data_IF_594258646984
#
_entry.id   IF_594258646984
#
_cell.length_a   1.000
_cell.length_b   1.000
_cell.length_c   1.000
_cell.angle_alpha   90.00
_cell.angle_beta   90.00
_cell.angle_gamma   90.00
#
_symmetry.space_group_name_H-M   'P 1'
#
loop_
_entity.id
_entity.type
_entity.pdbx_description
1 polymer ?
#
# COMPACT_ATOMS: atom_id res chain seq x y z
N UNK A 1 -58.96 -89.12 -0.88
CA UNK A 1 -60.23 -88.04 -0.57
C UNK A 1 -59.39 -86.70 -1.43
N UNK A 2 -59.93 -86.76 -2.33
CA UNK A 2 -60.44 -85.19 -2.92
C UNK A 2 -59.63 -84.25 -3.07
N UNK A 3 -59.46 -84.14 -4.36
CA UNK A 3 -60.00 -82.93 -5.24
C UNK A 3 -59.87 -81.46 -4.85
N UNK A 4 -59.80 -80.19 -5.74
CA UNK A 4 -60.10 -79.86 -7.45
C UNK A 4 -58.57 -79.12 -7.67
N UNK A 5 -58.04 -78.89 -8.90
CA UNK A 5 -57.57 -78.26 -9.17
C UNK A 5 -58.18 -77.05 -9.42
N UNK A 6 -57.78 -75.41 -10.68
CA UNK A 6 -56.87 -74.63 -10.75
C UNK A 6 -57.71 -73.65 -11.26
N UNK A 7 -57.09 -72.25 -11.23
CA UNK A 7 -57.30 -71.34 -11.95
C UNK A 7 -55.92 -70.03 -12.89
N UNK A 8 -56.09 -70.08 -14.05
CA UNK A 8 -55.15 -69.45 -14.59
C UNK A 8 -55.04 -67.82 -14.71
N UNK A 9 -54.21 -67.71 -15.10
CA UNK A 9 -53.63 -65.98 -15.86
C UNK A 9 -53.90 -65.57 -15.21
N UNK A 10 -52.73 -63.81 -15.83
CA UNK A 10 -52.47 -63.54 -16.22
C UNK A 10 -51.19 -62.70 -16.26
N UNK A 11 -50.54 -62.55 -17.08
CA UNK A 11 -49.03 -61.96 -17.76
C UNK A 11 -49.74 -60.52 -18.32
N UNK A 12 -49.01 -59.54 -17.40
CA UNK A 12 -48.88 -58.01 -17.75
C UNK A 12 -47.78 -57.54 -17.26
N UNK A 13 -46.87 -57.64 -18.18
CA UNK A 13 -45.42 -56.85 -18.18
C UNK A 13 -46.04 -55.65 -18.18
N UNK A 14 -45.37 -54.99 -17.18
CA UNK A 14 -44.78 -53.32 -17.67
C UNK A 14 -44.02 -53.02 -17.17
N UNK A 15 -43.02 -52.46 -18.20
CA UNK A 15 -41.44 -51.99 -18.62
C UNK A 15 -41.13 -51.02 -17.38
N UNK A 16 -39.84 -51.35 -17.12
CA UNK A 16 -39.04 -50.71 -16.52
C UNK A 16 -38.22 -49.67 -17.35
N UNK A 17 -39.11 -48.50 -16.99
CA UNK A 17 -39.13 -47.10 -17.64
C UNK A 17 -37.50 -46.94 -16.90
N UNK A 18 -36.52 -46.47 -17.27
CA UNK A 18 -34.95 -46.30 -16.55
C UNK A 18 -35.06 -44.42 -16.95
N UNK A 19 -35.02 -44.06 -15.84
CA UNK A 19 -34.77 -42.73 -15.59
C UNK A 19 -33.96 -42.40 -15.28
N UNK A 20 -33.30 -42.02 -16.75
CA UNK A 20 -31.90 -41.53 -16.02
C UNK A 20 -31.48 -40.16 -15.75
N UNK A 21 -31.49 -40.39 -15.03
CA UNK A 21 -30.83 -38.82 -14.05
C UNK A 21 -29.99 -38.37 -14.84
N UNK A 22 -29.72 -37.30 -15.79
CA UNK A 22 -28.70 -37.05 -16.00
C UNK A 22 -28.12 -35.59 -14.80
N UNK A 23 -27.10 -36.57 -13.94
CA UNK A 23 -26.42 -35.56 -13.44
C UNK A 23 -25.88 -34.27 -14.01
N UNK A 24 -26.34 -33.08 -14.41
CA UNK A 24 -25.64 -32.35 -14.71
C UNK A 24 -24.72 -31.88 -13.66
N UNK A 25 -23.33 -31.56 -13.83
CA UNK A 25 -22.31 -31.29 -13.13
C UNK A 25 -22.67 -29.94 -12.54
N UNK A 26 -22.89 -29.89 -11.51
CA UNK A 26 -23.09 -28.64 -10.56
C UNK A 26 -21.93 -27.61 -11.01
N UNK A 27 -21.83 -27.22 -12.24
CA UNK A 27 -21.22 -25.96 -11.82
C UNK A 27 -21.13 -24.91 -10.90
N UNK A 28 -20.08 -25.07 -10.66
CA UNK A 28 -19.41 -23.94 -8.88
C UNK A 28 -20.04 -22.70 -9.54
N UNK A 29 -21.47 -22.05 -9.73
CA UNK A 29 -21.74 -20.84 -9.38
C UNK A 29 -20.75 -20.27 -8.83
N UNK A 30 -19.48 -19.79 -8.70
CA UNK A 30 -18.95 -19.04 -7.89
C UNK A 30 -19.73 -17.60 -8.19
N UNK A 31 -20.59 -17.72 -7.24
CA UNK A 31 -21.42 -15.91 -7.07
C UNK A 31 -20.52 -14.80 -7.13
N UNK A 32 -20.66 -14.48 -8.39
CA UNK A 32 -20.23 -13.36 -8.97
C UNK A 32 -20.81 -12.53 -7.81
N UNK A 33 -19.70 -11.64 -7.17
CA UNK A 33 -20.05 -10.82 -6.51
C UNK A 33 -21.44 -9.64 -7.06
N UNK A 34 -22.45 -9.51 -6.68
CA UNK A 34 -23.31 -8.52 -7.69
C UNK A 34 -22.45 -6.81 -7.55
N UNK A 35 -21.25 -6.53 -7.08
CA UNK A 35 -20.60 -5.15 -7.39
C UNK A 35 -20.42 -5.06 -8.67
N UNK A 36 -20.38 -4.19 -9.26
CA UNK A 36 -20.58 -3.50 -10.47
C UNK A 36 -20.71 -1.65 -10.42
N UNK A 37 -20.24 -1.57 -11.74
CA UNK A 37 -19.89 0.10 -12.60
C UNK A 37 -18.59 0.40 -12.12
N UNK A 38 -18.95 1.82 -11.77
CA UNK A 38 -16.89 2.67 -11.91
C UNK A 38 -17.34 3.14 -10.66
N UNK A 39 -15.46 2.54 -10.15
CA UNK A 39 -14.46 2.93 -9.01
C UNK A 39 -13.81 3.89 -9.38
N UNK A 40 -14.22 5.00 -9.04
CA UNK A 40 -12.66 5.95 -9.26
C UNK A 40 -11.92 6.07 -7.74
N UNK A 41 -10.49 5.64 -8.65
CA UNK A 41 -9.17 5.31 -7.34
C UNK A 41 -8.43 6.80 -7.40
N UNK A 42 -7.95 7.49 -6.26
CA UNK A 42 -6.76 8.10 -6.23
C UNK A 42 -6.11 7.56 -5.47
N UNK A 43 -4.92 7.13 -6.33
CA UNK A 43 -3.75 6.68 -5.07
C UNK A 43 -2.34 7.43 -5.65
N UNK A 44 -1.33 6.80 -4.63
CA UNK A 44 -0.11 7.39 -4.70
C UNK A 44 0.96 6.22 -4.97
N UNK A 45 0.88 5.11 -5.20
CA UNK A 45 1.12 3.98 -5.92
C UNK A 45 1.77 3.90 -6.95
N UNK A 46 3.07 3.26 -7.22
CA UNK A 46 3.68 3.48 -8.22
C UNK A 46 2.72 3.05 -9.91
N UNK A 47 2.72 3.19 -10.45
CA UNK A 47 1.98 3.25 -11.85
C UNK A 47 1.98 1.99 -11.88
N UNK A 48 2.96 1.30 -12.45
CA UNK A 48 2.81 -0.24 -12.24
C UNK A 48 2.44 -1.60 -11.28
N UNK A 49 2.40 -0.43 -10.13
CA UNK A 49 2.04 -1.41 -8.76
C UNK A 49 0.29 -1.19 -8.75
N UNK A 50 0.20 0.50 -8.89
CA UNK A 50 -1.51 0.47 -9.00
C UNK A 50 -2.28 -0.28 -10.07
N UNK A 51 -1.67 -0.24 -11.70
CA UNK A 51 -2.11 -1.15 -12.59
C UNK A 51 -2.16 -2.53 -12.29
N UNK A 52 -1.24 -2.98 -11.82
CA UNK A 52 -1.66 -4.47 -11.37
C UNK A 52 -2.28 -4.82 -10.56
N UNK A 53 -2.58 -4.10 -9.35
CA UNK A 53 -3.34 -4.24 -8.00
C UNK A 53 -4.52 -4.02 -8.91
N UNK A 54 -4.77 -3.33 -9.68
CA UNK A 54 -6.03 -3.03 -9.94
C UNK A 54 -6.71 -4.27 -11.16
N UNK A 55 -5.44 -4.76 -12.06
CA UNK A 55 -5.65 -5.93 -12.60
C UNK A 55 -6.11 -7.31 -12.03
N UNK A 56 -5.51 -7.58 -10.92
CA UNK A 56 -5.76 -8.30 -9.48
C UNK A 56 -6.85 -8.58 -8.73
N UNK A 57 -7.56 -7.26 -8.53
CA UNK A 57 -8.71 -6.95 -7.89
C UNK A 57 -9.77 -7.17 -8.72
N UNK A 58 -9.84 -7.04 -10.30
CA UNK A 58 -10.56 -7.06 -11.35
C UNK A 58 -11.15 -8.75 -11.79
N UNK A 59 -10.24 -9.81 -11.17
CA UNK A 59 -10.32 -10.86 -11.67
C UNK A 59 -11.06 -11.33 -10.61
N UNK A 60 -11.40 -10.55 -9.41
CA UNK A 60 -12.33 -11.39 -8.09
C UNK A 60 -13.82 -10.62 -9.32
N UNK A 61 -13.93 -9.26 -9.17
CA UNK A 61 -14.51 -8.17 -9.74
C UNK A 61 -14.90 -7.97 -11.33
N UNK A 62 -14.81 -8.60 -12.41
CA UNK A 62 -14.63 -8.26 -13.75
C UNK A 62 -15.78 -7.30 -14.08
N UNK A 63 -16.83 -7.06 -13.42
CA UNK A 63 -17.84 -5.63 -13.56
C UNK A 63 -17.83 -4.56 -13.24
N UNK A 64 -16.72 -4.59 -12.33
CA UNK A 64 -16.26 -3.12 -12.15
C UNK A 64 -15.19 -2.76 -12.91
N UNK A 65 -15.13 -1.59 -13.56
CA UNK A 65 -14.38 -0.46 -14.04
C UNK A 65 -13.57 0.52 -13.08
N UNK A 66 -12.38 -0.03 -12.73
CA UNK A 66 -11.88 1.49 -12.14
C UNK A 66 -11.02 2.14 -13.13
N UNK A 67 -11.71 3.42 -12.56
CA UNK A 67 -11.07 4.91 -13.09
C UNK A 67 -9.97 5.29 -12.23
N UNK A 68 -8.33 5.87 -12.72
CA UNK A 68 -7.60 5.88 -11.41
C UNK A 68 -6.96 7.46 -11.95
N UNK A 69 -6.50 8.14 -10.85
CA UNK A 69 -6.19 9.28 -10.86
C UNK A 69 -4.51 8.92 -9.95
N UNK A 70 -3.78 9.04 -10.82
CA UNK A 70 -2.33 8.44 -9.96
C UNK A 70 -1.49 9.52 -10.09
N UNK A 71 -0.82 9.91 -9.14
CA UNK A 71 0.42 11.00 -8.30
C UNK A 71 1.09 10.61 -7.07
N UNK A 72 1.84 11.84 -6.81
CA UNK A 72 2.90 11.50 -5.58
C UNK A 72 1.32 11.91 -4.78
N UNK A 73 1.51 11.60 -3.30
CA UNK A 73 0.22 11.78 -2.54
C UNK A 73 0.10 13.47 -1.75
N UNK A 74 1.17 13.92 -2.12
CA UNK A 74 0.94 15.54 -1.92
C UNK A 74 0.30 16.12 -3.05
N UNK A 75 0.18 15.80 -4.16
CA UNK A 75 -1.09 16.03 -5.53
C UNK A 75 -2.01 16.32 -5.35
N UNK A 76 -1.97 14.39 -5.02
CA UNK A 76 -3.29 13.45 -5.19
C UNK A 76 -3.96 14.48 -3.90
N UNK A 77 -3.40 14.82 -2.96
CA UNK A 77 -4.21 15.59 -1.87
C UNK A 77 -4.70 17.18 -1.86
N UNK A 78 -3.75 17.68 -3.22
CA UNK A 78 -3.93 18.99 -3.27
C UNK A 78 -4.79 18.85 -4.25
N UNK A 79 -5.45 18.01 -5.23
CA UNK A 79 -6.42 17.85 -6.46
C UNK A 79 -7.10 17.71 -4.95
N UNK A 80 -7.64 16.55 -4.44
CA UNK A 80 -9.13 16.08 -3.61
C UNK A 80 -9.13 17.59 -2.28
N UNK A 81 -8.46 18.27 -2.61
CA UNK A 81 -8.92 19.35 -1.40
C UNK A 81 -8.97 20.86 -2.60
N UNK A 82 -8.68 20.64 -3.61
CA UNK A 82 -9.55 21.58 -4.60
C UNK A 82 -10.86 21.02 -5.16
N UNK A 83 -11.04 19.95 -4.83
CA UNK A 83 -12.40 19.45 -5.57
C UNK A 83 -13.57 19.33 -4.21
N UNK A 84 -12.66 19.41 -2.95
CA UNK A 84 -13.82 19.88 -1.95
C UNK A 84 -14.27 21.19 -1.67
N UNK A 85 -13.25 21.84 -1.94
CA UNK A 85 -13.42 23.60 -2.24
C UNK A 85 -14.80 23.84 -3.25
N UNK A 86 -14.46 23.02 -4.36
CA UNK A 86 -15.72 23.56 -5.60
C UNK A 86 -16.93 22.66 -5.14
N UNK A 87 -17.16 21.68 -4.06
CA UNK A 87 -18.39 20.87 -3.74
C UNK A 87 -18.50 19.86 -4.57
N UNK A 88 -16.87 19.11 -5.72
CA UNK A 88 -17.21 18.29 -6.25
C UNK A 88 -16.34 17.24 -6.20
N UNK A 89 -16.14 16.21 -5.42
CA UNK A 89 -14.84 15.27 -5.01
C UNK A 89 -15.24 14.26 -5.87
N UNK A 90 -14.25 13.61 -6.41
CA UNK A 90 -14.66 12.48 -7.53
C UNK A 90 -13.79 11.26 -6.79
N UNK A 91 -13.00 10.77 -6.16
CA UNK A 91 -12.78 10.11 -6.07
C UNK A 91 -13.46 9.10 -4.89
N UNK A 92 -14.14 8.16 -5.13
CA UNK A 92 -14.25 6.51 -3.69
C UNK A 92 -13.74 6.07 -2.92
N UNK A 93 -12.34 6.03 -3.82
CA UNK A 93 -11.72 5.53 -2.49
C UNK A 93 -9.77 6.11 -2.63
N UNK A 94 -9.14 6.52 -1.47
CA UNK A 94 -8.04 7.01 -1.54
C UNK A 94 -7.08 5.58 -1.23
N UNK A 95 -5.92 5.68 -1.78
CA UNK A 95 -4.84 4.56 -1.36
C UNK A 95 -3.61 5.38 -1.30
N UNK A 96 -3.31 6.10 -0.55
CA UNK A 96 -2.17 7.04 -0.51
C UNK A 96 -0.82 6.92 0.65
N UNK A 97 0.20 6.79 0.31
CA UNK A 97 1.56 6.46 1.73
C UNK A 97 1.53 7.77 2.60
N UNK A 98 0.56 7.77 3.49
CA UNK A 98 0.07 8.75 4.39
C UNK A 98 -0.88 8.66 5.29
N UNK A 99 -0.58 7.91 5.73
CA UNK A 99 -1.67 8.26 7.52
C UNK A 99 -1.91 9.30 7.88
N UNK A 100 -0.81 10.53 8.05
CA UNK A 100 -1.32 11.85 8.42
C UNK A 100 -2.44 12.23 7.48
N UNK A 101 -2.59 12.34 6.60
CA UNK A 101 -3.28 12.86 5.39
C UNK A 101 -4.75 12.05 5.92
N UNK A 102 -4.73 10.98 6.22
CA UNK A 102 -6.02 10.72 6.17
C UNK A 102 -6.65 10.64 7.79
N UNK A 103 -5.95 10.90 9.00
CA UNK A 103 -6.57 11.48 10.25
C UNK A 103 -6.90 12.87 9.71
N UNK A 104 -5.98 14.11 8.72
CA UNK A 104 -6.84 15.28 8.64
C UNK A 104 -8.15 14.78 8.12
N UNK A 105 -8.30 14.02 7.20
CA UNK A 105 -9.69 13.69 6.28
C UNK A 105 -10.68 13.42 7.28
N UNK A 106 -9.85 12.22 7.70
CA UNK A 106 -11.17 11.70 9.29
C UNK A 106 -11.51 13.39 10.24
N UNK A 107 -10.77 14.24 10.52
CA UNK A 107 -10.65 14.89 11.34
C UNK A 107 -12.20 16.63 11.12
N UNK A 108 -11.80 15.85 9.77
CA UNK A 108 -12.53 17.04 8.50
C UNK A 108 -14.04 16.40 8.22
N UNK A 109 -14.09 15.30 8.90
CA UNK A 109 -15.52 14.36 8.65
C UNK A 109 -15.35 13.78 7.29
N UNK A 110 -14.80 14.02 6.37
CA UNK A 110 -14.46 13.58 5.35
C UNK A 110 -14.25 12.04 4.70
N UNK A 111 -14.34 11.09 5.50
CA UNK A 111 -13.98 10.01 5.44
C UNK A 111 -15.36 9.15 5.90
N UNK A 112 -16.06 8.00 5.13
CA UNK A 112 -16.75 6.85 5.85
C UNK A 112 -16.67 5.61 6.59
N UNK A 113 -17.05 5.61 7.36
CA UNK A 113 -17.05 4.02 7.89
C UNK A 113 -17.03 3.21 7.30
N UNK A 114 -16.10 2.67 7.18
CA UNK A 114 -16.24 0.75 6.70
C UNK A 114 -16.58 -0.19 7.69
N UNK A 115 -18.13 -0.22 7.34
CA UNK A 115 -18.86 -1.12 8.83
C UNK A 115 -18.69 -2.49 8.41
N UNK A 116 -18.42 -3.42 6.99
CA UNK A 116 -18.60 -3.97 6.55
C UNK A 116 -17.80 -5.24 6.35
N UNK A 117 -16.27 -4.42 6.75
CA UNK A 117 -14.91 -5.13 6.49
C UNK A 117 -14.45 -5.88 7.78
N UNK A 118 -14.38 -7.04 7.04
CA UNK A 118 -13.71 -7.95 7.83
C UNK A 118 -12.17 -7.64 7.81
N UNK A 119 -12.21 -7.31 9.67
CA UNK A 119 -10.70 -6.86 9.82
C UNK A 119 -10.20 -7.94 11.42
N UNK A 120 -11.04 -9.35 11.12
CA UNK A 120 -10.53 -9.98 12.51
C UNK A 120 -9.06 -10.65 12.29
N UNK A 121 -8.35 -10.64 11.37
CA UNK A 121 -7.03 -11.05 11.21
C UNK A 121 -5.75 -9.76 11.23
N UNK A 122 -6.54 -8.53 11.12
CA UNK A 122 -5.34 -7.68 10.78
C UNK A 122 -5.53 -6.99 12.17
N UNK A 123 -3.98 -6.76 12.36
CA UNK A 123 -3.60 -6.65 14.21
C UNK A 123 -4.15 -4.92 14.16
N UNK A 124 -5.05 -4.67 15.31
CA UNK A 124 -5.87 -2.93 15.34
C UNK A 124 -4.82 -2.06 14.99
N UNK A 125 -3.33 -2.07 15.29
CA UNK A 125 -2.68 -0.86 15.29
C UNK A 125 -2.70 -0.93 13.41
N UNK A 126 -3.17 -1.05 12.79
CA UNK A 126 -2.63 -1.00 11.60
C UNK A 126 -4.51 -0.43 10.74
N UNK A 127 -5.50 -0.12 11.93
CA UNK A 127 -6.65 0.47 11.24
C UNK A 127 -6.78 1.55 12.44
N UNK A 128 -7.77 2.40 12.06
CA UNK A 128 -7.95 3.18 12.57
C UNK A 128 -9.22 2.90 13.68
N UNK A 129 -9.23 3.22 14.94
CA UNK A 129 -10.39 2.61 15.74
C UNK A 129 -11.79 2.96 15.53
N UNK A 130 -12.14 4.04 14.50
CA UNK A 130 -13.15 4.28 14.03
C UNK A 130 -13.56 3.35 12.75
N UNK A 131 -12.81 3.14 12.07
CA UNK A 131 -12.42 2.08 10.77
C UNK A 131 -12.89 3.20 9.48
N UNK A 132 -12.52 4.12 9.88
CA UNK A 132 -12.64 5.06 8.27
C UNK A 132 -11.42 5.12 7.52
N UNK A 133 -9.67 4.55 8.19
CA UNK A 133 -9.11 4.19 6.98
C UNK A 133 -8.53 2.83 7.55
N UNK A 134 -7.72 2.32 7.04
CA UNK A 134 -7.10 0.92 6.92
C UNK A 134 -5.51 0.76 6.55
N UNK A 135 -4.63 0.81 6.95
CA UNK A 135 -3.57 -0.17 6.64
C UNK A 135 -3.26 -1.08 5.54
N UNK A 136 -2.92 -1.13 4.33
CA UNK A 136 -3.31 -1.89 3.25
C UNK A 136 -2.06 -3.13 3.11
N UNK A 137 -0.45 -2.33 3.45
CA UNK A 137 0.60 -2.79 3.09
C UNK A 137 1.75 -2.22 4.21
N UNK A 138 2.69 -2.55 4.50
CA UNK A 138 3.63 -1.69 5.14
C UNK A 138 5.27 -1.84 4.36
N UNK A 139 5.48 -0.64 4.18
CA UNK A 139 6.36 0.04 3.26
C UNK A 139 7.34 0.86 4.56
N UNK A 140 8.73 0.09 4.41
CA UNK A 140 9.59 1.19 5.13
C UNK A 140 10.55 1.99 4.55
N UNK A 141 11.03 2.99 4.97
CA UNK A 141 12.00 4.04 4.35
C UNK A 141 13.23 3.66 4.87
N UNK A 142 15.05 3.46 4.40
CA UNK A 142 15.74 3.31 4.98
C UNK A 142 16.55 4.10 3.63
N UNK A 143 18.31 3.68 4.32
CA UNK A 143 18.57 4.21 3.25
C UNK A 143 19.50 2.84 1.87
N UNK A 144 19.49 3.23 0.64
CA UNK A 144 19.82 2.86 -0.26
C UNK A 144 21.27 3.12 -0.40
N UNK A 145 22.06 2.59 -1.05
CA UNK A 145 23.26 2.44 -1.36
C UNK A 145 23.87 1.90 -2.42
N UNK A 146 24.61 2.39 -3.45
CA UNK A 146 25.25 1.81 -4.74
C UNK A 146 26.45 0.99 -4.04
N UNK A 147 26.66 -0.16 -4.46
CA UNK A 147 27.88 -1.10 -4.02
C UNK A 147 28.88 -0.65 -4.45
N UNK A 148 29.02 0.15 -5.40
CA UNK A 148 30.40 0.81 -5.70
C UNK A 148 31.24 1.79 -4.54
N UNK A 149 29.45 2.00 -3.67
CA UNK A 149 30.08 3.46 -2.83
C UNK A 149 31.17 3.06 -1.66
N UNK A 150 32.41 3.60 -1.56
CA UNK A 150 33.40 3.59 -0.80
C UNK A 150 33.26 4.17 0.89
N UNK A 151 32.16 4.17 0.83
CA UNK A 151 30.93 4.72 2.53
C UNK A 151 29.93 3.62 2.06
N UNK A 152 29.90 2.87 3.65
CA UNK A 152 28.93 1.78 3.44
C UNK A 152 28.18 2.94 4.91
N UNK A 153 26.68 3.69 5.01
CA UNK A 153 26.16 3.86 5.79
C UNK A 153 25.64 3.08 6.80
N UNK A 154 25.95 2.84 8.02
CA UNK A 154 25.09 2.29 9.15
C UNK A 154 24.35 2.74 10.14
N UNK A 155 24.24 4.33 9.24
CA UNK A 155 23.26 5.66 10.64
C UNK A 155 22.66 6.06 9.57
N UNK A 156 21.66 6.62 9.92
CA UNK A 156 21.14 8.07 9.48
C UNK A 156 22.19 8.97 9.44
N UNK A 157 23.29 9.61 10.53
CA UNK A 157 24.08 10.68 10.70
C UNK A 157 24.96 10.24 9.58
N UNK A 158 25.82 9.08 9.25
CA UNK A 158 26.80 8.86 7.99
C UNK A 158 26.10 9.22 6.99
N UNK A 159 25.14 9.75 6.44
CA UNK A 159 24.74 10.65 5.28
C UNK A 159 25.14 11.97 5.64
N UNK A 160 25.79 12.29 6.42
CA UNK A 160 26.68 13.20 6.91
C UNK A 160 28.42 13.12 6.56
N UNK A 161 28.38 12.31 6.40
CA UNK A 161 30.07 12.18 6.15
C UNK A 161 30.49 12.84 5.07
N UNK A 162 31.79 13.80 4.95
CA UNK A 162 32.18 14.66 3.81
C UNK A 162 32.70 13.67 2.57
N UNK A 163 33.02 12.46 2.60
CA UNK A 163 33.15 11.32 1.60
C UNK A 163 31.80 11.59 0.72
N UNK A 164 30.80 11.51 1.30
CA UNK A 164 29.39 11.30 0.59
C UNK A 164 28.91 13.23 0.19
N UNK A 165 29.66 13.74 0.37
CA UNK A 165 29.46 15.32 -0.15
C UNK A 165 29.07 15.55 -1.61
N UNK A 166 27.90 16.03 -2.26
CA UNK A 166 27.20 15.83 -3.23
C UNK A 166 26.86 14.12 -3.94
N UNK A 167 26.76 13.32 -2.78
CA UNK A 167 26.59 11.78 -3.48
C UNK A 167 25.17 11.57 -2.69
N UNK A 168 24.46 12.01 -2.33
CA UNK A 168 23.22 11.78 -1.43
C UNK A 168 21.58 12.49 -2.22
N UNK A 169 21.04 11.72 -2.28
CA UNK A 169 19.92 12.03 -2.74
C UNK A 169 18.37 11.36 -1.95
N UNK A 170 17.93 12.52 -2.21
CA UNK A 170 16.75 11.72 -1.10
C UNK A 170 15.45 12.55 -2.11
N UNK A 171 13.96 11.62 -1.78
CA UNK A 171 12.42 11.79 -2.30
C UNK A 171 12.13 13.08 -1.66
N UNK A 172 11.72 13.98 -2.02
CA UNK A 172 10.91 15.51 -1.56
C UNK A 172 9.79 14.94 -0.79
N UNK A 173 9.65 15.58 0.20
CA UNK A 173 8.34 15.13 1.34
C UNK A 173 7.31 16.27 0.73
N UNK A 174 7.55 17.32 -0.44
CA UNK A 174 6.39 18.17 -1.04
C UNK A 174 5.99 17.17 -2.09
N UNK A 175 6.30 15.95 -2.34
CA UNK A 175 5.54 15.21 -3.52
C UNK A 175 5.32 13.67 -2.66
N UNK A 176 6.27 13.00 -1.81
CA UNK A 176 6.33 11.59 -1.87
C UNK A 176 5.73 11.91 -0.37
N UNK A 177 4.56 11.21 0.23
CA UNK A 177 3.72 10.80 1.55
C UNK A 177 5.02 9.82 2.48
N UNK A 178 5.38 9.30 2.55
CA UNK A 178 6.59 8.29 2.56
C UNK A 178 8.34 8.96 3.24
N UNK A 179 8.22 9.99 2.41
CA UNK A 179 9.22 10.95 2.84
C UNK A 179 8.76 12.37 4.07
N UNK A 180 7.63 12.78 3.50
CA UNK A 180 6.96 13.26 4.56
C UNK A 180 7.09 13.04 5.97
N UNK A 181 6.43 11.86 5.85
CA UNK A 181 6.70 10.62 7.46
C UNK A 181 8.20 10.47 7.31
N UNK A 182 9.12 10.49 6.65
CA UNK A 182 10.44 10.32 7.49
C UNK A 182 10.89 11.62 7.92
N UNK A 183 10.67 12.75 7.08
CA UNK A 183 11.23 14.10 7.09
C UNK A 183 10.61 14.29 8.83
N UNK A 184 9.08 14.25 9.45
CA UNK A 184 8.68 14.55 10.12
C UNK A 184 9.04 14.03 11.36
N UNK A 185 9.66 12.23 11.45
CA UNK A 185 10.01 11.66 12.42
C UNK A 185 11.68 11.98 12.36
N UNK A 186 12.35 12.23 11.83
CA UNK A 186 13.72 12.83 11.63
C UNK A 186 13.67 13.91 12.28
N UNK A 187 12.34 15.05 12.14
CA UNK A 187 12.85 16.70 12.76
C UNK A 187 12.29 16.42 14.48
N UNK A 188 11.84 15.03 14.49
CA UNK A 188 11.38 15.19 16.32
C UNK A 188 12.17 14.28 16.88
N UNK A 189 13.41 13.13 16.38
CA UNK A 189 14.14 12.27 16.87
C UNK A 189 15.13 13.02 17.61
N UNK A 190 15.64 12.92 18.87
CA UNK A 190 16.34 13.72 19.77
C UNK A 190 17.89 14.25 19.27
N UNK A 191 18.21 12.87 18.45
CA UNK A 191 19.54 12.68 18.30
C UNK A 191 19.93 13.50 16.52
N UNK A 192 19.16 13.59 15.96
CA UNK A 192 18.70 13.81 14.00
C UNK A 192 18.11 15.59 14.79
N UNK A 193 16.74 15.61 14.42
CA UNK A 193 16.32 16.67 14.17
C UNK A 193 16.61 17.66 12.94
N UNK A 194 16.07 18.87 13.03
CA UNK A 194 16.43 20.20 11.99
C UNK A 194 17.51 19.98 11.65
N UNK A 195 18.82 20.23 12.84
CA UNK A 195 20.36 19.77 12.38
C UNK A 195 20.82 18.98 11.87
N UNK A 196 20.04 17.60 11.83
CA UNK A 196 20.70 16.51 10.27
C UNK A 196 20.02 17.31 8.85
N UNK A 197 18.82 17.27 8.79
CA UNK A 197 18.46 17.37 7.83
C UNK A 197 18.81 19.09 6.80
N UNK A 198 19.08 19.93 7.52
CA UNK A 198 19.92 20.99 7.09
C UNK A 198 21.25 20.63 7.14
N UNK A 199 22.02 19.70 7.54
CA UNK A 199 23.50 18.96 7.54
C UNK A 199 23.28 18.22 6.14
N UNK A 200 21.91 17.76 5.98
CA UNK A 200 21.97 17.03 4.22
C UNK A 200 22.33 17.74 3.31
N UNK A 201 22.26 19.37 3.89
CA UNK A 201 21.64 20.14 2.73
C UNK A 201 23.11 20.67 2.77
N UNK A 202 23.75 21.11 3.53
CA UNK A 202 25.07 21.63 3.88
C UNK A 202 26.16 20.59 3.16
N UNK A 203 25.94 19.24 3.33
CA UNK A 203 26.67 18.12 2.55
C UNK A 203 25.85 18.14 1.18
N UNK A 204 25.73 18.80 0.42
CA UNK A 204 25.06 19.05 -1.08
C UNK A 204 24.44 17.74 -1.50
N UNK A 205 23.27 16.76 -0.37
CA UNK A 205 22.40 16.26 -0.91
C UNK A 205 21.34 17.26 -1.40
N UNK A 206 20.56 16.75 -2.62
CA UNK A 206 19.46 16.84 -3.11
C UNK A 206 18.25 16.46 -3.10
N UNK A 207 17.23 17.14 -3.50
CA UNK A 207 15.61 16.35 -3.03
C UNK A 207 14.87 16.22 -4.46
N UNK A 208 14.64 14.85 -4.47
CA UNK A 208 14.12 14.65 -6.10
C UNK A 208 12.30 14.43 -5.95
N UNK A 209 11.89 14.21 -6.77
CA UNK A 209 10.41 13.84 -7.36
C UNK A 209 10.00 12.55 -6.97
N UNK A 210 10.39 12.09 -5.70
CA UNK A 210 9.84 10.59 -5.44
C UNK A 210 11.20 9.80 -5.79
N UNK A 211 10.60 8.19 -4.75
CA UNK A 211 10.99 7.34 -4.86
C UNK A 211 11.91 6.68 -6.21
N UNK A 212 11.24 6.76 -7.31
CA UNK A 212 11.72 6.34 -8.23
C UNK A 212 12.70 7.45 -8.70
N UNK A 213 12.80 8.61 -8.94
CA UNK A 213 14.15 9.16 -9.14
C UNK A 213 15.22 8.95 -8.47
N UNK A 214 15.01 8.39 -7.18
CA UNK A 214 15.92 8.12 -6.09
C UNK A 214 16.82 7.12 -6.66
N UNK A 215 15.78 5.67 -6.86
CA UNK A 215 16.42 4.69 -7.23
C UNK A 215 17.12 4.59 -8.33
N UNK A 216 16.39 5.50 -9.24
CA UNK A 216 17.41 5.60 -10.92
C UNK A 216 18.77 6.31 -10.71
N UNK A 217 18.95 7.54 -9.73
CA UNK A 217 20.45 7.80 -9.64
C UNK A 217 21.09 6.97 -8.69
N UNK A 218 20.92 6.39 -7.62
CA UNK A 218 21.56 5.50 -6.77
C UNK A 218 21.89 4.15 -7.84
N UNK A 219 21.21 3.42 -8.56
CA UNK A 219 21.42 2.41 -9.18
C UNK A 219 22.56 2.70 -10.44
N UNK A 220 22.12 4.04 -11.31
CA UNK A 220 23.09 4.19 -12.32
C UNK A 220 24.54 4.70 -11.48
N UNK A 221 24.53 4.90 -10.74
CA UNK A 221 25.97 5.58 -9.38
C UNK A 221 26.19 6.79 -9.46
N UNK A 222 25.10 7.57 -10.08
CA UNK A 222 24.77 9.16 -10.42
C UNK A 222 25.35 9.85 -8.83
N UNK A 223 24.07 8.75 -7.89
CA UNK A 223 24.80 9.10 -6.53
C UNK A 223 25.20 7.72 -5.58
N UNK A 224 25.77 8.22 -4.71
CA UNK A 224 26.40 6.77 -3.78
C UNK A 224 25.18 6.54 -3.01
N UNK A 225 24.98 7.33 -2.59
CA UNK A 225 23.88 7.08 -1.29
C UNK A 225 22.64 7.73 -1.71
N UNK A 226 21.38 7.62 -0.85
CA UNK A 226 20.17 7.61 -1.04
C UNK A 226 19.18 7.44 0.11
N UNK A 227 18.26 8.15 0.48
CA UNK A 227 17.15 7.42 1.08
C UNK A 227 15.63 7.27 0.23
N UNK A 228 15.39 5.63 0.65
CA UNK A 228 14.16 4.87 -0.45
C UNK A 228 13.38 4.03 0.52
N UNK A 229 12.42 3.98 0.00
CA UNK A 229 11.40 2.86 0.37
C UNK A 229 11.93 1.15 0.01
N UNK A 230 11.86 0.50 1.19
CA UNK A 230 12.68 -1.20 1.34
C UNK A 230 12.16 -1.91 -0.30
N UNK A 231 11.21 -1.83 -0.51
CA UNK A 231 10.67 -2.58 -1.71
C UNK A 231 11.03 -2.05 -3.07
N UNK A 232 11.36 -1.13 -3.35
CA UNK A 232 12.02 -0.23 -4.45
C UNK A 232 13.60 -0.60 -4.46
N UNK A 233 14.44 -0.44 -3.51
CA UNK A 233 15.48 -1.44 -3.60
C UNK A 233 15.64 -2.46 -3.39
N UNK A 234 15.28 -3.12 -2.61
CA UNK A 234 15.08 -4.56 -2.69
C UNK A 234 14.57 -5.90 -4.09
N UNK A 235 13.63 -5.38 -4.64
CA UNK A 235 13.08 -5.28 -5.71
C UNK A 235 14.33 -5.05 -6.85
N UNK A 236 15.14 -3.93 -6.73
CA UNK A 236 15.94 -3.60 -7.29
C UNK A 236 17.10 -4.02 -7.50
N UNK A 237 17.71 -4.83 -6.30
CA UNK A 237 18.97 -5.68 -6.05
C UNK A 237 18.15 -7.00 -6.24
N UNK A 238 17.29 -7.58 -6.05
CA UNK A 238 16.49 -8.93 -6.52
C UNK A 238 16.78 -8.83 -8.05
N UNK A 239 16.68 -7.87 -8.89
CA UNK A 239 16.96 -7.82 -10.58
C UNK A 239 18.25 -7.70 -11.02
N UNK A 240 19.40 -7.55 -10.14
CA UNK A 240 20.78 -7.37 -10.27
C UNK A 240 21.46 -5.95 -9.92
N UNK A 241 20.50 -4.87 -9.79
CA UNK A 241 20.67 -3.68 -9.51
C UNK A 241 21.77 -3.60 -8.62
N UNK A 242 22.99 -2.65 -8.99
CA UNK A 242 24.09 -2.48 -7.76
C UNK A 242 23.78 -1.44 -6.84
N UNK A 243 22.70 -2.16 -6.04
CA UNK A 243 22.35 -0.73 -4.55
C UNK A 243 22.41 -2.29 -3.25
N UNK A 244 22.37 -1.84 -2.19
CA UNK A 244 21.80 -2.07 -1.08
C UNK A 244 20.83 -1.25 -0.24
N UNK A 245 20.11 -2.17 0.24
CA UNK A 245 19.51 -1.52 1.28
C UNK A 245 19.73 -1.66 2.94
N UNK A 246 19.92 -0.46 3.40
CA UNK A 246 20.79 -0.32 5.02
C UNK A 246 19.30 -0.18 5.81
N UNK A 247 19.48 -1.12 6.74
CA UNK A 247 18.21 -0.14 8.01
C UNK A 247 19.21 0.40 8.67
N UNK A 248 18.97 1.69 9.42
CA UNK A 248 20.06 2.55 10.07
C UNK A 248 20.01 2.40 11.65
N UNK A 249 20.63 2.17 11.99
CA UNK A 249 20.74 1.88 13.38
C UNK A 249 19.76 2.34 14.42
N UNK A 250 19.21 3.61 13.97
CA UNK A 250 18.32 4.70 14.97
C UNK A 250 17.09 3.82 14.29
N UNK A 251 16.80 3.31 13.19
CA UNK A 251 15.39 2.36 12.78
C UNK A 251 15.32 3.27 11.96
N UNK A 252 14.58 2.70 11.11
CA UNK A 252 13.24 3.05 9.43
C UNK A 252 12.33 4.05 9.92
N UNK A 253 11.33 4.52 8.81
CA UNK A 253 10.50 5.04 8.92
C UNK A 253 9.66 4.03 8.63
N UNK A 254 8.07 4.35 8.56
CA UNK A 254 6.88 3.18 8.34
C UNK A 254 5.99 3.66 7.70
N UNK A 255 5.35 3.65 6.87
CA UNK A 255 4.00 4.01 6.28
C UNK A 255 2.80 2.19 5.89
N UNK A 256 1.66 2.21 6.57
CA UNK A 256 1.04 1.45 6.10
C UNK A 256 0.13 1.54 4.62
N UNK A 257 0.57 2.75 3.81
CA UNK A 257 -0.25 2.59 2.04
C UNK A 257 -1.59 2.86 3.42
N UNK A 258 -2.39 3.77 3.96
CA UNK A 258 -3.67 3.52 3.98
C UNK A 258 -4.55 3.80 2.89
N UNK A 259 -5.89 3.10 2.99
CA UNK A 259 -6.74 2.85 2.02
C UNK A 259 -7.99 3.46 3.31
N UNK A 260 -8.87 4.59 2.47
CA UNK A 260 -10.18 5.19 2.96
C UNK A 260 -10.97 4.97 1.96
N UNK A 261 -12.48 5.32 2.05
CA UNK A 261 -13.53 5.83 1.34
C UNK A 261 -14.39 7.05 1.48
N UNK A 262 -14.02 7.73 0.72
CA UNK A 262 -14.75 8.92 0.87
C UNK A 262 -16.23 8.87 1.34
N UNK A 263 -16.89 9.37 2.59
CA UNK A 263 -18.09 10.02 2.63
C UNK A 263 -18.94 10.55 1.36
N UNK A 264 -18.03 11.37 0.22
CA UNK A 264 -19.23 11.36 -1.04
C UNK A 264 -18.97 10.66 -2.08
N UNK A 265 -18.37 9.12 -2.16
CA UNK A 265 -18.41 7.88 -2.90
C UNK A 265 -19.67 7.42 -3.10
N UNK A 266 -19.62 7.43 -4.69
CA UNK A 266 -21.03 7.17 -5.42
C UNK A 266 -21.17 6.02 -5.83
N UNK A 267 -19.63 4.82 -5.65
CA UNK A 267 -20.49 3.36 -5.59
C UNK A 267 -19.42 2.77 -4.13
N UNK A 268 -20.35 3.19 -3.26
CA UNK A 268 -19.89 2.52 -2.03
C UNK A 268 -19.44 0.98 -2.31
N UNK A 269 -20.54 0.01 -2.70
CA UNK A 269 -20.18 -1.21 -3.01
C UNK A 269 -18.44 -2.21 -3.85
N UNK A 270 -18.39 -0.99 -4.62
CA UNK A 270 -17.26 -1.19 -5.46
C UNK A 270 -15.81 -0.99 -4.46
N UNK A 271 -16.37 0.22 -3.86
CA UNK A 271 -15.37 0.92 -2.67
C UNK A 271 -14.58 -0.36 -1.56
N UNK A 272 -15.93 -0.59 -1.23
CA UNK A 272 -16.11 -1.24 0.20
C UNK A 272 -15.32 -3.07 -0.43
N UNK A 273 -15.50 -3.39 -1.33
CA UNK A 273 -14.88 -4.63 -1.95
C UNK A 273 -14.04 -4.18 -2.67
N UNK A 274 -13.13 -3.20 -2.82
CA UNK A 274 -12.11 -3.00 -3.66
C UNK A 274 -10.71 -2.87 -2.09
N UNK A 275 -11.38 -2.20 -0.89
CA UNK A 275 -10.46 -1.82 0.35
C UNK A 275 -10.83 -3.84 0.61
N UNK A 276 -11.73 -4.14 0.79
CA UNK A 276 -11.82 -5.66 0.99
C UNK A 276 -10.61 -6.51 0.31
N UNK A 277 -10.57 -6.34 -0.69
CA UNK A 277 -9.40 -6.85 -1.87
C UNK A 277 -8.29 -7.09 -0.85
N UNK A 278 -8.03 -5.40 -1.08
CA UNK A 278 -6.43 -5.16 -0.33
C UNK A 278 -5.96 -5.44 0.72
N UNK A 279 -6.94 -5.80 1.68
CA UNK A 279 -7.14 -5.95 3.10
C UNK A 279 -6.90 -7.88 3.21
N UNK A 280 -7.25 -8.63 2.22
CA UNK A 280 -7.53 -10.00 2.02
C UNK A 280 -6.38 -11.05 2.15
N UNK A 281 -6.82 -12.47 2.34
CA UNK A 281 -5.72 -13.08 2.23
C UNK A 281 -5.00 -13.29 0.87
N UNK A 282 -5.60 -13.23 -0.27
CA UNK A 282 -5.20 -13.08 -1.46
C UNK A 282 -4.49 -11.52 -1.92
N UNK A 283 -5.42 -10.71 -1.96
CA UNK A 283 -4.65 -9.14 -2.22
C UNK A 283 -3.48 -9.17 -1.66
N UNK A 284 -2.83 -9.55 0.06
CA UNK A 284 -1.85 -9.30 0.84
C UNK A 284 -0.86 -10.26 0.09
N UNK A 285 -1.43 -11.55 -0.21
CA UNK A 285 0.18 -12.80 -1.11
C UNK A 285 -0.12 -11.91 -2.25
N UNK A 286 -0.87 -11.09 -2.67
CA UNK A 286 -0.36 -10.37 -4.49
C UNK A 286 0.52 -9.02 -3.83
N UNK A 287 -0.04 -8.02 -3.18
CA UNK A 287 0.95 -7.46 -3.08
C UNK A 287 2.19 -7.49 -2.28
N UNK A 288 2.54 -9.00 -1.54
CA UNK A 288 3.78 -10.13 -1.60
C UNK A 288 4.33 -10.01 -2.84
N UNK A 289 3.70 -10.43 -3.56
CA UNK A 289 4.17 -9.96 -5.22
C UNK A 289 5.28 -9.42 -5.61
N UNK A 290 4.52 -7.66 -5.12
CA UNK A 290 4.97 -6.82 -5.62
C UNK A 290 6.13 -6.31 -4.70
N UNK A 291 6.73 -6.90 -3.75
CA UNK A 291 7.50 -6.65 -2.67
C UNK A 291 7.32 -5.90 -1.43
N UNK A 292 6.00 -6.11 -1.85
CA UNK A 292 6.04 -5.21 -0.26
C UNK A 292 5.50 -6.37 1.37
N UNK A 293 5.38 -5.59 2.41
CA UNK A 293 5.49 -6.31 3.67
C UNK A 293 3.61 -6.53 3.72
N UNK A 294 3.30 -7.67 3.87
CA UNK A 294 2.04 -7.98 4.30
C UNK A 294 1.67 -7.48 6.15
N UNK A 295 0.24 -7.31 5.84
CA UNK A 295 -0.19 -6.95 7.82
C UNK A 295 -0.56 -8.11 8.36
N UNK A 296 -0.78 -9.29 7.00
CA UNK A 296 -1.80 -10.21 7.79
C UNK A 296 -0.33 -11.08 8.22
N UNK A 297 0.00 -11.86 9.43
CA UNK A 297 0.38 -12.77 10.04
C UNK A 297 0.70 -14.16 9.30
N UNK A 298 -0.53 -14.54 8.72
CA UNK A 298 -0.23 -15.80 7.82
C UNK A 298 0.17 -15.98 6.61
N UNK A 299 0.68 -14.71 6.03
CA UNK A 299 0.91 -13.87 5.10
C UNK A 299 2.65 -13.46 4.96
N UNK A 300 3.21 -14.98 3.94
CA UNK A 300 5.11 -14.72 4.19
C UNK A 300 5.33 -13.48 3.43
N UNK A 301 6.35 -13.30 4.32
CA UNK A 301 7.08 -11.68 3.77
C UNK A 301 7.73 -11.72 2.19
N UNK A 302 8.22 -11.12 1.45
CA UNK A 302 8.98 -11.64 -0.05
C UNK A 302 10.07 -12.19 0.53
N UNK A 303 10.50 -13.26 -0.45
CA UNK A 303 11.67 -13.81 0.11
C UNK A 303 13.25 -12.88 0.17
N UNK A 304 13.88 -13.25 0.71
CA UNK A 304 15.05 -12.35 1.03
C UNK A 304 15.11 -11.53 2.24
N UNK A 305 13.60 -11.04 2.35
CA UNK A 305 13.08 -9.74 3.16
C UNK A 305 13.38 -10.43 4.68
N UNK A 306 14.08 -8.84 5.19
CA UNK A 306 14.32 -9.28 7.08
C UNK A 306 12.80 -9.58 7.67
N UNK A 307 12.68 -10.34 8.65
CA UNK A 307 11.91 -10.56 9.43
C UNK A 307 11.24 -8.82 10.00
N UNK A 308 9.64 -8.79 9.98
CA UNK A 308 9.59 -7.43 10.28
C UNK A 308 9.92 -7.12 11.87
N UNK A 309 9.48 -8.13 12.71
CA UNK A 309 10.06 -8.44 13.79
C UNK A 309 11.48 -7.94 14.10
N UNK A 310 12.33 -8.57 13.56
CA UNK A 310 13.97 -7.76 13.71
C UNK A 310 13.92 -6.41 12.91
N UNK A 311 13.23 -6.00 12.15
CA UNK A 311 13.05 -4.63 12.31
C UNK A 311 12.93 -3.33 13.37
N UNK A 312 14.31 -2.49 13.06
CA UNK A 312 13.87 -1.16 14.41
C UNK A 312 13.03 -0.25 13.78
N UNK A 313 12.47 0.47 14.18
CA UNK A 313 11.57 1.38 13.84
C UNK A 313 11.67 3.07 14.75
N UNK A 314 11.79 4.05 14.06
CA UNK A 314 11.75 5.10 14.76
C UNK A 314 10.46 5.76 15.15
N UNK A 315 9.97 6.16 16.36
CA UNK A 315 8.73 6.64 17.24
C UNK A 315 8.53 7.29 16.06
N UNK A 316 6.62 7.57 15.90
CA UNK A 316 5.92 8.28 14.94
C UNK A 316 5.09 9.07 16.10
N UNK A 317 5.31 10.12 16.31
CA UNK A 317 4.73 10.92 17.00
C UNK A 317 3.52 11.70 16.24
N UNK A 318 2.56 10.77 15.45
CA UNK A 318 1.46 10.85 14.57
C UNK A 318 0.89 12.50 14.95
N UNK A 319 0.57 12.55 15.66
CA UNK A 319 -0.15 13.88 16.62
C UNK A 319 0.38 15.37 16.59
N UNK A 320 1.60 15.21 16.78
CA UNK A 320 2.37 16.07 16.25
C UNK A 320 3.16 16.04 15.10
N UNK A 321 2.87 15.00 14.24
CA UNK A 321 3.12 15.42 12.77
C UNK A 321 1.86 16.11 11.93
N UNK A 322 0.85 15.53 12.36
CA UNK A 322 -0.44 16.30 12.04
C UNK A 322 -0.38 18.12 12.17
N UNK A 323 0.02 18.28 13.75
CA UNK A 323 -0.22 19.42 13.64
C UNK A 323 0.49 20.86 13.00
N UNK A 324 1.89 19.91 12.28
CA UNK A 324 3.05 20.68 11.93
C UNK A 324 3.11 20.58 10.36
N UNK A 325 2.44 19.33 10.02
CA UNK A 325 2.89 19.16 8.59
C UNK A 325 3.13 20.10 7.65
N UNK A 326 2.22 21.50 7.61
CA UNK A 326 2.14 22.44 7.02
C UNK A 326 3.46 23.03 7.26
N UNK A 327 3.95 23.29 8.39
CA UNK A 327 4.75 24.16 8.70
C UNK A 327 6.61 23.52 8.40
N UNK A 328 6.28 21.97 8.33
CA UNK A 328 7.71 20.88 8.03
C UNK A 328 7.57 21.15 6.55
N UNK A 329 6.49 20.89 5.87
CA UNK A 329 6.78 21.47 4.44
C UNK A 329 7.72 22.48 3.81
N UNK A 330 6.73 23.92 4.68
CA UNK A 330 7.27 25.27 4.35
C UNK A 330 8.92 24.58 4.66
N UNK A 331 9.20 24.32 5.71
CA UNK A 331 10.67 24.85 6.04
C UNK A 331 11.66 23.66 5.32
N UNK A 332 11.09 22.69 5.25
CA UNK A 332 11.93 21.73 4.07
C UNK A 332 12.21 22.60 2.76
N UNK A 333 11.22 23.32 2.02
CA UNK A 333 10.93 23.84 1.02
C UNK A 333 11.93 25.05 1.28
N UNK A 334 12.39 26.02 2.16
CA UNK A 334 13.46 26.79 2.59
C UNK A 334 14.45 25.97 2.15
N UNK A 335 14.60 25.23 2.97
CA UNK A 335 15.63 24.23 2.94
C UNK A 335 15.96 23.69 1.59
N UNK A 336 15.76 22.71 0.86
CA UNK A 336 15.93 22.74 -0.39
C UNK A 336 15.34 23.01 -1.60
N UNK A 337 14.62 23.69 -1.40
CA UNK A 337 13.78 24.39 -2.46
C UNK A 337 12.39 23.46 -2.60
N UNK A 338 11.93 24.49 -3.41
CA UNK A 338 9.81 24.03 -3.62
C UNK A 338 10.09 23.54 -5.47
#
# INVERSE_FOLDING_TARGET
MSLTRPYRRRLLGTGAALVAANLLPASLLHAQSGVSGTLVLYTSQPERDARETIAAFNKAHPAVKVEVFRSGTTEVMNRLRTEFAAGAPRPDVLLIADAISMEALKAEGRLARMRHLDTVQIPSRYFDNERTYMGTKMISTGIVVNTRSAVRPSSWKDLLNPALKGQIVMPSPLYSGAAAITVGAWSRHPDLGWNFIEGLKANNAIAVRGNGAVLQQVATGEKMAGVLVDFMALNAKAKGSPVDFIVPREGLTFVTEPAAILNTARNVPAAEAFVAFLVSPEGQRFSTSLGYYPLLGSVTPPAGYPKVESLRFLPLDTAGMLKSAGDERKRFAGVFGG
#
